data_IF_646044759054
#
_entry.id   IF_646044759054
#
_cell.length_a   1.000
_cell.length_b   1.000
_cell.length_c   1.000
_cell.angle_alpha   90.00
_cell.angle_beta   90.00
_cell.angle_gamma   90.00
#
_symmetry.space_group_name_H-M   'P 1'
#
loop_
_entity.id
_entity.type
_entity.pdbx_description
1 polymer ?
#
# COMPACT_ATOMS: atom_id res chain seq x y z
N UNK A 1 0.22 3.40 -93.29
CA UNK A 1 0.93 3.07 -92.40
C UNK A 1 0.79 2.95 -91.12
N UNK A 2 -0.27 2.62 -90.47
CA UNK A 2 -0.83 2.70 -88.72
C UNK A 2 -0.21 1.98 -87.80
N UNK A 3 0.75 2.73 -87.24
CA UNK A 3 1.46 2.25 -85.99
C UNK A 3 0.59 1.71 -84.77
N UNK A 4 0.00 1.01 -84.50
CA UNK A 4 -0.40 0.37 -82.88
C UNK A 4 0.50 0.58 -82.06
N UNK A 5 0.68 1.38 -80.83
CA UNK A 5 1.71 1.50 -79.72
C UNK A 5 0.61 0.92 -78.72
N UNK A 6 1.04 -0.45 -78.62
CA UNK A 6 0.27 -1.55 -77.21
C UNK A 6 1.11 -0.84 -76.07
N UNK A 7 -0.12 -0.25 -75.43
CA UNK A 7 0.66 0.18 -73.69
C UNK A 7 0.44 -1.02 -72.86
N UNK A 8 1.96 -1.38 -72.49
CA UNK A 8 1.39 -2.15 -71.04
C UNK A 8 1.59 -1.78 -69.84
N UNK A 9 0.20 -1.89 -69.47
CA UNK A 9 0.14 -1.73 -68.20
C UNK A 9 0.92 -2.32 -67.00
N UNK A 10 1.90 -1.47 -66.12
CA UNK A 10 2.25 -2.34 -64.64
C UNK A 10 1.52 -2.87 -63.98
N UNK A 11 1.17 -4.31 -63.77
CA UNK A 11 0.05 -4.54 -63.03
C UNK A 11 1.23 -5.06 -61.51
N UNK A 12 0.93 -3.78 -60.86
CA UNK A 12 1.43 -3.82 -59.84
C UNK A 12 0.70 -4.61 -58.40
N UNK A 13 1.40 -5.56 -58.05
CA UNK A 13 0.82 -6.31 -57.10
C UNK A 13 1.05 -6.38 -55.94
N UNK A 14 0.13 -5.49 -55.38
CA UNK A 14 0.10 -4.89 -54.02
C UNK A 14 0.36 -6.57 -53.23
N UNK A 15 1.86 -6.58 -52.72
CA UNK A 15 1.91 -7.58 -51.73
C UNK A 15 0.97 -7.49 -50.49
N UNK A 16 0.10 -8.30 -50.13
CA UNK A 16 -0.28 -7.61 -48.91
C UNK A 16 1.00 -8.11 -47.67
N UNK A 17 1.63 -7.18 -47.08
CA UNK A 17 2.62 -7.20 -45.74
C UNK A 17 1.60 -8.39 -44.76
N UNK A 18 1.50 -9.30 -44.86
CA UNK A 18 1.70 -10.15 -44.06
C UNK A 18 1.76 -10.16 -42.65
N UNK A 19 1.22 -9.34 -41.35
CA UNK A 19 1.83 -8.75 -40.87
C UNK A 19 1.51 -9.73 -39.46
N UNK A 20 2.16 -10.22 -38.63
CA UNK A 20 1.57 -10.74 -37.18
C UNK A 20 0.70 -9.46 -36.60
N UNK A 21 0.19 -10.43 -35.77
CA UNK A 21 -1.31 -9.94 -34.85
C UNK A 21 -0.98 -10.51 -33.49
N UNK A 22 -1.10 -9.65 -32.22
CA UNK A 22 -0.96 -9.96 -30.88
C UNK A 22 -1.94 -9.34 -30.39
N UNK A 23 -2.63 -9.80 -29.02
CA UNK A 23 -3.80 -9.76 -28.53
C UNK A 23 -3.25 -10.38 -26.92
N UNK A 24 -4.22 -9.25 -26.40
CA UNK A 24 -4.31 -9.58 -24.69
C UNK A 24 -5.27 -10.64 -24.49
N UNK A 25 -4.80 -11.56 -23.66
CA UNK A 25 -5.85 -13.22 -23.78
C UNK A 25 -6.59 -13.37 -22.28
N UNK A 26 -5.85 -12.23 -21.40
CA UNK A 26 -5.87 -12.25 -19.71
C UNK A 26 -5.60 -10.53 -19.67
N UNK A 27 -6.58 -9.93 -19.11
CA UNK A 27 -6.12 -8.65 -17.80
C UNK A 27 -6.05 -9.46 -15.99
N UNK A 28 -5.66 -8.38 -15.74
CA UNK A 28 -5.05 -8.55 -13.90
C UNK A 28 -6.52 -7.98 -13.48
N UNK A 29 -7.04 -8.79 -12.85
CA UNK A 29 -7.79 -8.61 -11.43
C UNK A 29 -7.03 -8.56 -9.88
N UNK A 30 -6.20 -7.24 -10.20
CA UNK A 30 -6.01 -7.11 -8.87
C UNK A 30 -6.20 -6.63 -7.81
N UNK A 31 -6.25 -7.65 -6.67
CA UNK A 31 -6.88 -7.43 -5.39
C UNK A 31 -5.72 -7.82 -4.26
N UNK A 32 -5.43 -6.59 -3.68
CA UNK A 32 -4.73 -6.17 -2.48
C UNK A 32 -5.42 -6.96 -1.02
N UNK A 33 -6.37 -7.04 -0.93
CA UNK A 33 -6.94 -7.65 0.00
C UNK A 33 -6.77 -6.38 1.44
N UNK A 34 -6.98 -6.68 2.23
CA UNK A 34 -6.91 -6.02 3.59
C UNK A 34 -5.70 -4.92 3.59
N UNK A 35 -5.35 -3.82 3.57
CA UNK A 35 -4.40 -3.08 3.73
C UNK A 35 -4.05 -2.16 4.91
N UNK A 36 -3.43 -2.22 5.58
CA UNK A 36 -3.00 -0.88 6.69
C UNK A 36 -2.73 0.62 6.12
N UNK A 37 -3.51 1.41 6.34
CA UNK A 37 -3.07 2.57 5.69
C UNK A 37 -1.63 3.40 5.79
N UNK A 38 -0.92 3.60 4.87
CA UNK A 38 0.48 4.43 5.29
C UNK A 38 1.10 3.22 5.11
N UNK A 39 1.03 1.75 5.11
CA UNK A 39 2.09 0.91 4.85
C UNK A 39 2.27 0.67 3.38
N UNK A 40 3.49 -0.07 2.97
CA UNK A 40 3.71 -0.63 1.56
C UNK A 40 2.95 -1.78 1.39
N UNK A 41 1.89 -2.50 0.69
CA UNK A 41 1.72 -3.51 0.03
C UNK A 41 1.49 -3.85 -1.26
N UNK A 42 2.10 -4.82 -1.87
CA UNK A 42 2.29 -5.52 -2.81
C UNK A 42 1.55 -6.89 -3.14
N UNK A 43 1.21 -6.68 -4.19
CA UNK A 43 0.71 -8.30 -4.62
C UNK A 43 1.47 -8.75 -6.22
N UNK A 44 1.54 -9.96 -6.69
CA UNK A 44 2.03 -10.14 -7.85
C UNK A 44 0.97 -10.66 -8.59
N UNK A 45 1.14 -10.27 -10.04
CA UNK A 45 0.01 -10.21 -10.87
C UNK A 45 0.56 -10.59 -12.42
N UNK A 46 -0.57 -10.80 -13.26
CA UNK A 46 0.46 -10.52 -14.99
C UNK A 46 -0.89 -10.51 -15.87
N UNK A 47 -0.21 -10.07 -17.13
CA UNK A 47 -1.31 -9.87 -18.52
C UNK A 47 -0.80 -10.76 -19.19
N UNK A 48 -1.37 -11.90 -19.56
CA UNK A 48 -1.31 -12.59 -20.54
C UNK A 48 -1.44 -12.57 -22.27
N UNK A 49 -0.79 -12.81 -22.82
CA UNK A 49 -1.14 -12.35 -24.35
C UNK A 49 -0.71 -13.82 -25.61
N UNK A 50 -1.42 -13.61 -26.90
CA UNK A 50 -0.93 -14.19 -27.73
C UNK A 50 -0.79 -13.70 -28.95
N UNK A 51 0.14 -14.14 -29.63
CA UNK A 51 0.42 -13.49 -30.95
C UNK A 51 0.52 -14.57 -31.94
N UNK A 52 -0.39 -14.16 -33.23
CA UNK A 52 -0.24 -15.16 -34.36
C UNK A 52 0.67 -14.97 -35.50
N UNK A 53 1.92 -15.71 -35.62
CA UNK A 53 2.84 -15.13 -37.36
C UNK A 53 2.08 -15.61 -38.24
N UNK A 54 2.10 -14.98 -39.34
CA UNK A 54 1.38 -15.26 -40.92
C UNK A 54 2.24 -15.09 -41.66
N UNK A 55 3.37 -16.19 -42.05
CA UNK A 55 5.13 -15.89 -42.19
C UNK A 55 5.45 -17.22 -43.30
N UNK A 56 4.16 -17.57 -44.11
CA UNK A 56 4.53 -18.45 -44.96
C UNK A 56 5.62 -19.38 -45.29
N UNK A 57 5.92 -20.17 -43.84
CA UNK A 57 6.85 -21.24 -43.52
C UNK A 57 7.99 -20.93 -42.65
N UNK A 58 8.37 -20.04 -42.71
CA UNK A 58 9.37 -19.36 -42.05
C UNK A 58 8.80 -19.11 -40.48
N UNK A 59 10.03 -18.40 -39.95
CA UNK A 59 10.61 -18.22 -38.22
C UNK A 59 10.61 -16.33 -38.45
N UNK A 60 9.26 -16.40 -37.82
CA UNK A 60 8.78 -14.91 -37.57
C UNK A 60 9.32 -14.61 -35.92
N UNK A 61 10.16 -13.13 -35.38
CA UNK A 61 10.78 -12.97 -34.55
C UNK A 61 9.44 -11.55 -34.23
N UNK A 62 9.13 -11.65 -33.04
CA UNK A 62 8.12 -10.54 -32.17
C UNK A 62 8.96 -9.95 -31.37
N UNK A 63 8.92 -8.21 -31.19
CA UNK A 63 9.46 -7.82 -30.24
C UNK A 63 8.00 -7.38 -29.38
N UNK A 64 7.24 -7.65 -28.04
CA UNK A 64 5.84 -7.94 -27.90
C UNK A 64 6.03 -6.58 -26.51
N UNK A 65 5.16 -5.63 -26.39
CA UNK A 65 5.24 -4.57 -25.59
C UNK A 65 4.19 -4.14 -24.72
N UNK A 66 4.32 -4.18 -23.26
CA UNK A 66 3.36 -3.99 -22.65
C UNK A 66 3.00 -2.62 -21.84
N UNK A 67 2.21 -1.37 -21.96
CA UNK A 67 2.50 -0.20 -21.91
C UNK A 67 0.77 -0.36 -20.82
N UNK A 68 1.00 0.68 -20.46
CA UNK A 68 -0.64 1.49 -19.83
C UNK A 68 -0.91 2.27 -20.73
N UNK A 69 -2.36 2.71 -21.04
CA UNK A 69 -2.50 3.99 -21.46
C UNK A 69 -2.89 5.22 -20.25
N UNK A 70 -2.94 5.17 -19.31
CA UNK A 70 -3.08 6.00 -17.81
C UNK A 70 -1.84 5.85 -17.63
N UNK A 71 -0.95 7.70 -17.32
CA UNK A 71 0.18 7.26 -16.63
C UNK A 71 0.27 7.28 -14.97
N UNK A 72 1.36 6.48 -14.50
CA UNK A 72 1.09 6.26 -13.10
C UNK A 72 1.52 7.14 -11.81
N UNK A 73 1.25 7.37 -10.87
CA UNK A 73 0.17 6.67 -10.02
C UNK A 73 -1.12 6.57 -10.47
N UNK A 74 -1.51 4.90 -10.45
CA UNK A 74 -2.85 4.43 -10.83
C UNK A 74 -4.07 4.94 -9.82
N UNK A 75 -5.14 4.95 -9.93
CA UNK A 75 -5.92 5.46 -8.61
C UNK A 75 -7.09 4.16 -8.60
N UNK A 76 -7.12 4.02 -6.91
CA UNK A 76 -8.84 3.31 -6.68
C UNK A 76 -9.36 4.28 -6.00
N UNK A 77 -10.33 4.58 -6.27
CA UNK A 77 -11.53 5.29 -5.76
C UNK A 77 -12.62 5.06 -4.69
N UNK A 78 -12.89 5.05 -3.55
CA UNK A 78 -13.69 5.00 -2.19
C UNK A 78 -15.21 5.40 -3.21
N UNK A 79 -16.29 4.48 -2.72
CA UNK A 79 -17.51 4.76 -2.61
C UNK A 79 -18.08 6.24 -2.34
N UNK A 80 -17.65 6.65 -1.97
CA UNK A 80 -17.84 8.13 -1.08
C UNK A 80 -18.29 7.73 0.74
N UNK A 81 -17.75 8.64 1.48
CA UNK A 81 -18.98 9.34 2.68
C UNK A 81 -20.15 9.52 2.56
N UNK A 82 -21.17 9.87 3.72
CA UNK A 82 -22.20 9.63 4.20
C UNK A 82 -22.30 11.08 3.69
N UNK A 83 -21.56 12.03 3.35
CA UNK A 83 -21.48 13.78 2.57
C UNK A 83 -21.22 13.35 1.00
N UNK A 84 -20.66 12.22 0.22
CA UNK A 84 -20.69 11.72 -0.91
C UNK A 84 -18.89 12.35 -0.93
N UNK A 85 -18.21 12.51 -0.27
CA UNK A 85 -16.89 12.86 -0.48
C UNK A 85 -16.28 11.66 -1.26
N UNK A 86 -15.25 11.42 -1.71
CA UNK A 86 -13.80 10.04 -1.98
C UNK A 86 -13.18 10.40 -1.88
N UNK A 87 -12.57 9.22 -1.66
CA UNK A 87 -11.09 9.23 -1.30
C UNK A 87 -10.04 8.42 -2.24
N UNK A 88 -9.11 9.03 -2.57
CA UNK A 88 -8.08 8.03 -3.67
C UNK A 88 -6.80 7.25 -2.63
N UNK A 89 -6.64 6.27 -3.19
CA UNK A 89 -5.77 5.28 -3.00
C UNK A 89 -4.92 5.02 -3.85
N UNK A 90 -3.54 5.46 -4.14
CA UNK A 90 -2.55 5.14 -5.04
C UNK A 90 -2.41 3.97 -5.66
N UNK A 91 -1.83 3.63 -6.33
CA UNK A 91 -1.01 2.05 -6.32
C UNK A 91 -0.03 2.09 -7.85
N UNK A 92 0.72 1.72 -8.31
CA UNK A 92 1.81 1.00 -8.91
C UNK A 92 1.86 0.03 -10.30
N UNK A 93 1.92 -0.32 -10.87
CA UNK A 93 2.52 -1.24 -11.59
C UNK A 93 3.95 -1.34 -11.51
N UNK A 94 4.27 -2.48 -11.11
CA UNK A 94 6.37 -2.40 -11.75
C UNK A 94 6.31 -4.45 -12.34
N UNK A 95 7.49 -3.66 -13.46
CA UNK A 95 7.71 -4.75 -13.82
C UNK A 95 8.35 -5.95 -12.91
N UNK A 96 7.69 -7.31 -13.14
CA UNK A 96 7.41 -8.38 -12.15
C UNK A 96 9.27 -8.75 -11.89
N UNK A 97 10.03 -9.03 -13.33
CA UNK A 97 11.47 -9.43 -13.54
C UNK A 97 12.51 -8.01 -13.02
N UNK A 98 12.17 -6.75 -13.55
CA UNK A 98 13.09 -5.74 -13.43
C UNK A 98 12.02 -4.47 -12.39
N UNK A 99 12.14 -4.80 -10.90
CA UNK A 99 11.09 -4.29 -10.09
C UNK A 99 11.46 -2.54 -9.73
N UNK A 100 11.96 -2.25 -10.36
CA UNK A 100 12.56 -0.14 -10.74
C UNK A 100 11.79 0.10 -11.76
N UNK A 101 11.70 -0.75 -12.86
CA UNK A 101 11.11 -0.34 -13.89
C UNK A 101 9.20 -0.27 -13.38
N UNK A 102 8.37 0.99 -13.98
CA UNK A 102 7.35 1.03 -13.56
C UNK A 102 6.83 0.87 -14.82
N UNK A 103 5.40 0.29 -14.89
CA UNK A 103 4.33 0.56 -16.52
C UNK A 103 4.21 1.76 -16.33
N UNK A 104 3.92 2.47 -17.38
CA UNK A 104 3.22 3.62 -17.94
C UNK A 104 2.98 3.55 -19.20
N UNK A 105 2.43 4.74 -19.71
CA UNK A 105 2.14 4.88 -21.06
C UNK A 105 3.44 4.88 -21.96
N UNK A 106 3.36 4.34 -23.38
CA UNK A 106 4.94 3.69 -23.97
C UNK A 106 5.44 5.33 -24.76
N UNK A 107 4.90 6.49 -24.53
CA UNK A 107 5.26 7.89 -24.83
C UNK A 107 6.60 8.26 -23.32
N UNK A 108 6.08 7.54 -22.54
CA UNK A 108 7.29 7.59 -21.68
C UNK A 108 8.45 6.92 -21.81
N UNK A 109 8.63 5.85 -22.47
CA UNK A 109 9.50 4.97 -22.21
C UNK A 109 8.73 3.58 -21.06
N UNK A 110 8.06 4.06 -20.02
CA UNK A 110 7.69 3.04 -19.37
C UNK A 110 7.06 1.96 -20.00
N UNK A 111 7.28 1.15 -20.45
CA UNK A 111 6.86 -0.27 -20.73
C UNK A 111 8.01 -1.28 -20.82
N UNK A 112 7.06 -2.41 -20.81
CA UNK A 112 7.59 -4.04 -20.94
C UNK A 112 7.52 -4.72 -21.78
N UNK A 113 8.89 -5.38 -22.22
CA UNK A 113 8.72 -6.00 -23.16
C UNK A 113 9.29 -7.07 -23.34
N UNK A 114 8.88 -7.97 -24.16
CA UNK A 114 9.32 -9.61 -24.69
C UNK A 114 9.67 -9.74 -26.16
N UNK A 115 10.62 -10.60 -26.03
CA UNK A 115 11.15 -11.13 -27.63
C UNK A 115 10.13 -12.61 -27.75
N UNK A 116 9.88 -12.62 -28.80
CA UNK A 116 9.34 -14.29 -29.14
C UNK A 116 9.62 -14.41 -30.43
N UNK A 117 9.82 -15.88 -30.48
CA UNK A 117 10.31 -16.38 -31.97
C UNK A 117 9.22 -17.33 -32.42
N UNK A 118 7.78 -16.86 -33.58
CA UNK A 118 6.80 -17.74 -34.17
C UNK A 118 7.14 -18.69 -35.13
N UNK A 119 6.76 -19.91 -34.99
CA UNK A 119 7.15 -20.21 -36.58
C UNK A 119 5.33 -20.11 -37.72
N UNK A 120 5.81 -20.46 -38.68
CA UNK A 120 4.12 -20.45 -39.81
C UNK A 120 2.74 -20.92 -39.21
N UNK A 121 2.02 -19.88 -38.78
CA UNK A 121 0.84 -20.55 -38.79
C UNK A 121 1.12 -20.83 -37.41
N UNK A 122 1.24 -20.53 -36.55
CA UNK A 122 1.18 -21.18 -35.01
C UNK A 122 1.19 -19.82 -34.45
N UNK A 123 0.58 -20.38 -33.47
CA UNK A 123 0.69 -19.18 -31.69
C UNK A 123 1.19 -19.08 -31.08
N UNK A 124 1.99 -18.49 -30.51
CA UNK A 124 2.96 -17.97 -30.11
C UNK A 124 2.35 -17.14 -28.12
N UNK A 125 2.71 -17.64 -27.12
CA UNK A 125 1.99 -16.85 -26.23
C UNK A 125 2.79 -16.75 -25.13
N UNK A 126 2.70 -15.37 -24.19
CA UNK A 126 3.68 -14.83 -23.47
C UNK A 126 3.24 -14.19 -22.27
N UNK A 127 4.16 -13.93 -21.25
CA UNK A 127 3.26 -13.60 -20.18
C UNK A 127 3.97 -12.04 -19.52
N UNK A 128 3.72 -11.12 -19.34
CA UNK A 128 4.39 -9.82 -18.37
C UNK A 128 3.86 -10.35 -17.00
N UNK A 129 5.11 -10.82 -16.12
CA UNK A 129 4.90 -10.77 -15.04
C UNK A 129 4.96 -8.88 -14.49
N UNK A 130 4.20 -8.78 -13.22
CA UNK A 130 3.82 -7.97 -12.33
C UNK A 130 3.39 -7.73 -11.31
N UNK A 131 4.25 -6.70 -10.39
CA UNK A 131 4.05 -6.54 -9.28
C UNK A 131 2.96 -4.86 -8.98
N UNK A 132 2.09 -4.87 -8.78
CA UNK A 132 1.15 -4.02 -7.83
C UNK A 132 1.47 -3.60 -6.70
N UNK A 133 1.52 -2.33 -6.31
CA UNK A 133 2.22 -1.97 -5.21
C UNK A 133 1.44 -0.73 -5.03
N UNK A 134 0.95 -0.79 -3.41
CA UNK A 134 0.49 0.47 -3.40
C UNK A 134 1.58 0.84 -2.46
N UNK A 135 2.48 2.04 -2.42
CA UNK A 135 2.96 2.99 -2.18
C UNK A 135 2.96 3.14 -0.39
N UNK A 136 4.23 3.05 0.25
CA UNK A 136 3.52 3.88 2.15
C UNK A 136 3.85 5.51 1.35
N UNK A 137 3.23 6.17 3.04
CA UNK A 137 2.59 7.39 3.17
C UNK A 137 1.37 7.84 2.75
N UNK A 138 0.53 7.29 2.29
CA UNK A 138 -0.81 7.46 2.58
C UNK A 138 -1.84 7.28 3.91
N UNK A 139 -1.35 7.81 4.40
CA UNK A 139 -1.68 7.71 6.07
C UNK A 139 -2.99 8.35 6.44
N UNK A 140 -3.14 9.02 5.44
CA UNK A 140 -4.73 9.82 5.69
C UNK A 140 -5.87 9.36 4.88
N UNK A 141 -5.82 8.27 4.95
CA UNK A 141 -7.18 7.52 4.20
C UNK A 141 -8.21 6.61 5.21
N UNK A 142 -9.65 6.81 5.33
CA UNK A 142 -10.02 6.19 5.89
C UNK A 142 -10.33 4.90 5.53
N UNK A 143 -10.80 4.55 6.25
CA UNK A 143 -11.66 2.89 6.22
C UNK A 143 -12.69 2.84 5.27
N UNK A 144 -12.25 2.08 4.30
CA UNK A 144 -13.58 2.30 3.02
C UNK A 144 -12.77 1.19 1.91
N UNK A 145 -13.78 0.54 1.36
CA UNK A 145 -13.24 0.00 -0.13
C UNK A 145 -13.10 0.51 -1.41
N UNK A 146 -11.72 0.67 -1.44
CA UNK A 146 -11.15 1.30 -2.53
C UNK A 146 -11.20 0.56 -3.98
N UNK A 147 -11.32 1.02 -5.14
CA UNK A 147 -11.78 0.06 -6.68
C UNK A 147 -11.57 0.92 -7.84
N UNK A 148 -11.11 0.37 -8.66
CA UNK A 148 -10.87 0.80 -9.95
C UNK A 148 -11.26 -0.61 -10.92
N UNK A 149 -11.97 -0.34 -11.87
CA UNK A 149 -12.75 -1.06 -12.72
C UNK A 149 -11.97 -1.03 -14.21
N UNK A 150 -11.52 0.45 -14.57
CA UNK A 150 -11.59 1.13 -16.03
C UNK A 150 -9.96 1.35 -16.33
N UNK A 151 -8.88 0.33 -15.68
CA UNK A 151 -7.87 0.38 -16.33
C UNK A 151 -7.34 -0.09 -17.90
N UNK A 152 -6.77 0.83 -18.53
CA UNK A 152 -6.99 -0.10 -20.08
C UNK A 152 -4.71 0.02 -20.06
N UNK A 153 -4.52 -1.27 -20.50
CA UNK A 153 -3.79 -1.70 -20.77
C UNK A 153 -3.01 -1.56 -22.44
N UNK A 154 -2.18 -1.61 -22.83
CA UNK A 154 -1.73 -1.67 -24.74
C UNK A 154 -0.79 -2.66 -24.69
N UNK A 155 -1.08 -3.13 -25.59
CA UNK A 155 -0.06 -4.26 -26.31
C UNK A 155 0.12 -3.53 -27.75
N UNK A 156 1.72 -3.47 -27.87
CA UNK A 156 2.02 -3.09 -29.12
C UNK A 156 3.08 -4.16 -29.64
N UNK A 157 3.67 -4.55 -30.98
CA UNK A 157 4.36 -5.30 -31.16
C UNK A 157 5.22 -4.94 -32.75
N UNK A 158 6.35 -5.36 -32.95
CA UNK A 158 6.96 -5.14 -34.36
C UNK A 158 7.32 -6.48 -34.33
N UNK A 159 7.57 -6.71 -35.70
CA UNK A 159 7.48 -7.63 -36.36
C UNK A 159 8.82 -7.89 -37.33
N UNK A 160 9.46 -9.33 -37.41
CA UNK A 160 10.43 -9.31 -38.64
C UNK A 160 10.93 -10.62 -38.62
N UNK A 161 11.33 -11.29 -39.86
CA UNK A 161 11.68 -12.40 -40.20
C UNK A 161 13.20 -12.88 -39.96
N UNK A 162 13.61 -11.55 -39.61
CA UNK A 162 15.05 -11.77 -38.78
C UNK A 162 15.34 -11.17 -37.29
N UNK A 163 15.54 -11.52 -36.40
CA UNK A 163 16.12 -10.92 -35.01
C UNK A 163 16.95 -9.50 -34.98
N UNK A 164 18.05 -9.67 -35.99
CA UNK A 164 18.31 -8.34 -36.17
C UNK A 164 18.01 -7.20 -36.57
N UNK A 165 16.76 -7.62 -37.33
CA UNK A 165 15.97 -6.47 -38.24
C UNK A 165 14.59 -6.25 -36.88
N UNK A 166 14.68 -7.02 -35.95
CA UNK A 166 13.48 -6.33 -35.14
C UNK A 166 14.22 -4.91 -34.24
N UNK A 167 12.32 -4.02 -34.35
CA UNK A 167 13.14 -2.67 -33.69
C UNK A 167 12.29 -2.56 -32.27
N UNK A 168 12.17 -1.53 -31.30
CA UNK A 168 11.83 -1.60 -30.05
C UNK A 168 10.40 -0.75 -30.31
N UNK A 169 9.61 -1.16 -29.62
CA UNK A 169 8.00 -0.91 -29.73
C UNK A 169 8.29 0.74 -29.11
N UNK A 170 9.44 1.67 -28.51
CA UNK A 170 9.62 2.73 -27.71
C UNK A 170 9.35 3.94 -28.49
N UNK A 171 9.70 3.67 -30.27
CA UNK A 171 9.74 5.01 -31.47
C UNK A 171 8.74 5.06 -31.87
N UNK A 172 7.69 4.44 -32.02
CA UNK A 172 6.48 4.05 -32.49
C UNK A 172 6.06 3.68 -33.79
N UNK A 173 7.21 2.64 -34.43
CA UNK A 173 7.42 2.15 -35.05
C UNK A 173 6.54 0.86 -34.89
N UNK A 174 6.12 0.25 -34.40
CA UNK A 174 5.18 -1.11 -33.59
C UNK A 174 4.18 -0.93 -35.31
N UNK A 175 4.30 -2.18 -35.59
CA UNK A 175 3.51 -2.91 -36.71
C UNK A 175 1.92 -2.80 -36.43
N UNK A 176 1.68 -3.04 -35.19
CA UNK A 176 0.46 -3.33 -34.73
C UNK A 176 0.11 -2.85 -33.20
N UNK A 177 -1.06 -2.70 -32.60
CA UNK A 177 -1.36 -2.56 -31.64
C UNK A 177 -2.53 -2.85 -30.98
N UNK A 178 -2.92 -3.00 -29.82
CA UNK A 178 -4.27 -3.10 -29.14
C UNK A 178 -4.46 -2.39 -27.94
N UNK A 179 -5.36 -1.93 -27.57
CA UNK A 179 -6.02 -1.61 -26.33
C UNK A 179 -7.01 -2.52 -25.99
N UNK A 180 -6.94 -2.90 -24.52
CA UNK A 180 -7.43 -3.70 -23.60
C UNK A 180 -7.76 -2.96 -22.75
N UNK A 181 -9.11 -3.09 -22.02
CA UNK A 181 -10.24 -2.53 -20.81
C UNK A 181 -10.10 -3.77 -20.33
N UNK A 182 -10.71 -3.76 -19.11
CA UNK A 182 -11.29 -4.31 -17.87
C UNK A 182 -10.12 -4.84 -16.86
N UNK A 183 -8.80 -4.20 -16.90
CA UNK A 183 -8.08 -4.31 -15.89
C UNK A 183 -8.79 -4.10 -14.53
N UNK A 184 -8.97 -4.24 -13.55
CA UNK A 184 -8.99 -3.63 -12.20
C UNK A 184 -8.13 -4.43 -11.05
N UNK A 185 -8.66 -2.95 -9.96
CA UNK A 185 -7.75 -3.44 -8.99
C UNK A 185 -8.82 -2.62 -7.80
N UNK A 186 -8.71 -3.68 -6.84
CA UNK A 186 -9.49 -3.34 -5.36
C UNK A 186 -8.56 -3.42 -4.08
N UNK A 187 -8.93 -2.87 -3.59
CA UNK A 187 -8.30 -2.75 -1.84
C UNK A 187 -9.51 -2.34 -0.88
N UNK A 188 -8.97 -2.89 0.34
CA UNK A 188 -10.11 -2.54 1.84
C UNK A 188 -9.28 -2.19 2.57
N UNK A 189 -9.19 -0.84 3.13
CA UNK A 189 -9.00 0.02 4.59
C UNK A 189 -9.71 -0.86 5.14
N UNK A 190 -9.65 -1.96 6.09
CA UNK A 190 -10.66 -2.48 7.31
C UNK A 190 -10.27 -0.65 8.56
N UNK A 191 -11.40 -0.72 9.46
CA UNK A 191 -11.44 -0.16 11.06
C UNK A 191 -10.87 -0.91 11.48
N UNK A 192 -9.34 -0.22 11.98
CA UNK A 192 -8.77 -1.49 13.47
C UNK A 192 -7.71 0.24 13.57
N UNK A 193 -7.80 0.10 14.60
CA UNK A 193 -6.72 0.29 15.62
C UNK A 193 -5.97 0.00 16.42
N UNK A 194 -4.69 -0.35 16.51
CA UNK A 194 -3.66 -0.96 17.25
C UNK A 194 -2.91 -0.04 17.64
N UNK A 195 -2.13 -1.14 18.60
CA UNK A 195 -0.94 -0.04 19.55
C UNK A 195 0.49 -0.70 19.32
N UNK A 196 1.22 0.40 18.47
CA UNK A 196 2.27 0.20 17.51
C UNK A 196 3.75 0.26 19.09
N UNK A 197 3.32 1.39 19.81
CA UNK A 197 4.41 1.59 20.28
C UNK A 197 4.18 2.05 21.92
N UNK A 198 4.97 1.06 22.90
CA UNK A 198 5.00 1.77 24.04
C UNK A 198 5.94 1.77 24.66
N UNK A 199 6.36 3.02 25.26
CA UNK A 199 7.74 3.28 26.24
C UNK A 199 7.51 3.61 27.71
N UNK A 200 9.13 2.43 28.26
CA UNK A 200 8.67 2.31 29.96
C UNK A 200 8.21 3.89 30.15
N UNK A 201 7.40 3.99 31.65
CA UNK A 201 7.67 5.44 32.40
C UNK A 201 8.24 4.90 33.44
N UNK A 202 9.45 5.51 33.47
CA UNK A 202 10.35 5.30 34.25
C UNK A 202 10.41 7.02 35.54
N UNK A 203 10.54 7.00 36.77
CA UNK A 203 10.45 7.66 37.55
C UNK A 203 12.17 7.80 38.38
N UNK A 204 12.81 7.22 37.87
CA UNK A 204 14.21 7.53 38.64
C UNK A 204 14.55 6.57 40.03
N UNK A 205 15.22 7.37 40.16
CA UNK A 205 16.24 6.97 41.66
C UNK A 205 15.47 8.06 42.58
N UNK A 206 13.90 7.42 43.45
CA UNK A 206 13.96 8.44 44.48
C UNK A 206 14.57 8.30 45.55
N UNK A 207 14.73 9.05 46.27
CA UNK A 207 15.64 8.90 47.59
C UNK A 207 14.59 10.21 48.36
N UNK A 208 14.83 9.68 50.11
CA UNK A 208 14.39 10.74 50.64
C UNK A 208 14.78 9.63 52.38
N UNK A 209 14.75 10.53 53.20
CA UNK A 209 14.63 10.13 54.55
C UNK A 209 13.93 9.70 55.64
N UNK A 210 12.23 10.64 54.98
CA UNK A 210 11.14 10.36 56.08
C UNK A 210 9.75 10.79 54.39
N UNK A 211 9.83 11.23 53.82
CA UNK A 211 9.07 12.12 52.61
C UNK A 211 9.26 12.07 51.66
N UNK A 212 8.66 11.08 50.11
CA UNK A 212 9.37 11.41 48.83
C UNK A 212 8.80 12.54 48.62
N UNK A 213 9.25 13.36 47.59
CA UNK A 213 8.87 14.73 47.12
C UNK A 213 8.14 14.35 45.70
N UNK A 214 6.93 15.19 45.33
CA UNK A 214 6.61 14.72 44.28
C UNK A 214 7.78 14.41 42.94
N UNK A 215 7.18 13.76 42.30
CA UNK A 215 8.13 12.99 40.93
C UNK A 215 7.64 12.77 40.07
N UNK A 216 7.80 13.52 38.57
CA UNK A 216 7.12 13.34 37.41
C UNK A 216 7.96 12.82 36.49
N UNK A 217 7.29 11.66 35.44
CA UNK A 217 7.84 11.35 34.17
C UNK A 217 6.61 11.47 33.21
N UNK A 218 7.27 10.66 32.09
CA UNK A 218 6.61 10.84 31.07
C UNK A 218 6.61 9.50 30.23
N UNK A 219 5.84 8.86 29.50
CA UNK A 219 6.11 7.57 28.47
C UNK A 219 5.39 8.61 27.20
N UNK A 220 5.38 7.47 25.94
CA UNK A 220 4.77 7.82 24.86
C UNK A 220 3.96 6.48 24.40
N UNK A 221 2.97 6.60 23.98
CA UNK A 221 1.89 5.89 23.51
C UNK A 221 1.94 6.23 22.01
N UNK A 222 2.27 5.00 20.92
CA UNK A 222 2.12 5.57 20.31
C UNK A 222 0.54 4.49 19.29
N UNK A 223 -0.10 4.75 18.86
CA UNK A 223 -1.23 4.13 18.11
C UNK A 223 -1.18 3.98 16.80
N UNK A 224 -1.88 3.79 15.92
CA UNK A 224 -2.13 3.59 14.17
C UNK A 224 -3.30 3.44 13.79
N UNK A 225 -4.10 4.33 13.47
CA UNK A 225 -5.59 4.02 12.79
C UNK A 225 -5.51 4.58 11.27
N UNK A 226 -6.74 4.22 10.61
CA UNK A 226 -7.52 4.77 9.68
C UNK A 226 -7.55 5.97 10.16
N UNK A 227 -8.15 7.10 9.06
CA UNK A 227 -8.37 8.68 9.36
C UNK A 227 -9.93 8.19 9.48
N UNK A 228 -10.15 8.96 10.80
CA UNK A 228 -11.71 9.12 11.10
C UNK A 228 -12.24 7.96 11.92
N UNK A 229 -11.73 7.24 12.22
CA UNK A 229 -12.01 5.84 12.91
C UNK A 229 -12.08 6.14 14.40
N UNK A 230 -12.64 6.66 14.70
CA UNK A 230 -12.92 7.21 16.67
C UNK A 230 -12.45 5.80 16.89
N UNK A 231 -11.45 5.84 18.65
CA UNK A 231 -11.11 4.78 19.88
C UNK A 231 -10.97 5.46 20.99
N UNK A 232 -11.30 4.53 21.60
CA UNK A 232 -11.11 4.86 23.53
C UNK A 232 -9.57 4.40 24.01
N UNK A 233 -8.70 4.83 24.51
CA UNK A 233 -7.79 4.43 25.39
C UNK A 233 -7.85 4.88 26.32
N UNK A 234 -7.63 3.27 26.91
CA UNK A 234 -8.02 2.64 28.83
C UNK A 234 -6.80 2.52 29.38
N UNK A 235 -5.77 2.62 30.33
CA UNK A 235 -5.58 2.66 31.01
C UNK A 235 -5.35 1.78 32.50
N UNK A 236 -5.47 0.27 32.40
CA UNK A 236 -5.64 -0.11 33.55
C UNK A 236 -5.52 0.24 35.45
N UNK A 237 -5.79 -0.09 36.21
CA UNK A 237 -5.50 -0.03 37.13
C UNK A 237 -4.53 -0.45 38.01
N UNK A 238 -2.87 -1.61 36.99
CA UNK A 238 -2.26 -2.29 37.66
C UNK A 238 -2.41 -3.23 38.14
N UNK A 239 -1.13 -3.86 38.34
CA UNK A 239 -1.31 -5.55 39.07
C UNK A 239 -1.02 -5.06 40.67
N UNK A 240 -0.57 -4.03 41.06
CA UNK A 240 -0.67 -3.69 42.48
C UNK A 240 -1.49 -2.52 43.11
N UNK A 241 -2.33 -2.97 42.05
CA UNK A 241 -3.77 -1.43 43.01
C UNK A 241 -4.22 -1.58 43.86
N UNK A 242 -4.11 -0.75 45.42
CA UNK A 242 -5.54 -1.11 46.35
C UNK A 242 -6.94 -0.05 45.48
N UNK A 243 -7.61 -0.94 45.57
CA UNK A 243 -8.95 -0.31 45.38
C UNK A 243 -8.69 0.28 43.46
N UNK A 244 -8.78 1.76 43.74
CA UNK A 244 -8.94 2.50 42.30
C UNK A 244 -7.55 2.86 42.47
N UNK A 245 -6.58 2.52 43.38
CA UNK A 245 -5.12 3.37 43.32
C UNK A 245 -4.04 2.75 42.71
N UNK A 246 -3.71 2.86 41.83
CA UNK A 246 -2.43 2.46 41.82
C UNK A 246 -1.17 2.66 42.25
N UNK A 247 -0.56 1.35 42.50
CA UNK A 247 0.89 1.14 43.66
C UNK A 247 2.16 0.65 42.53
N UNK A 248 2.88 0.95 42.76
CA UNK A 248 4.53 0.32 42.98
C UNK A 248 4.73 -0.48 43.46
N UNK A 249 4.90 -1.44 43.67
CA UNK A 249 5.65 -2.57 44.82
C UNK A 249 6.91 -3.02 44.61
N UNK A 250 7.79 -3.14 45.54
CA UNK A 250 8.94 -4.16 45.82
C UNK A 250 8.72 -5.54 45.81
N UNK A 251 9.58 -6.11 45.98
CA UNK A 251 10.23 -7.60 46.17
C UNK A 251 9.47 -8.06 48.01
N UNK A 252 9.43 -6.85 48.41
CA UNK A 252 8.79 -7.43 49.83
C UNK A 252 7.27 -6.70 50.22
N UNK A 253 6.68 -6.09 48.91
CA UNK A 253 5.24 -5.95 49.28
C UNK A 253 5.38 -4.55 49.70
N UNK A 254 6.17 -4.06 49.37
CA UNK A 254 6.33 -2.38 50.33
C UNK A 254 5.53 -1.03 48.95
N UNK A 255 4.91 -0.90 49.28
CA UNK A 255 3.94 0.00 48.44
C UNK A 255 4.06 1.43 48.33
N UNK A 256 4.53 2.30 46.93
CA UNK A 256 4.27 3.53 46.71
C UNK A 256 2.99 3.92 45.56
N UNK A 257 2.38 4.88 46.31
CA UNK A 257 1.22 5.38 45.28
C UNK A 257 1.77 6.25 44.14
N UNK A 258 0.90 5.96 42.97
CA UNK A 258 1.44 6.93 41.70
C UNK A 258 0.13 7.26 41.24
N UNK A 259 0.05 7.79 40.17
CA UNK A 259 -1.09 8.06 39.30
C UNK A 259 -0.83 8.27 37.65
N UNK A 260 -1.71 8.00 36.41
CA UNK A 260 -1.30 8.18 35.20
C UNK A 260 -2.37 9.40 35.04
N UNK A 261 -1.99 10.04 34.10
CA UNK A 261 -2.84 11.84 33.49
C UNK A 261 -2.91 11.83 32.31
N UNK A 262 -3.37 11.94 31.84
CA UNK A 262 -3.99 12.58 29.91
C UNK A 262 -3.67 13.89 30.02
N UNK A 263 -2.94 15.15 30.93
CA UNK A 263 -2.65 16.14 30.82
C UNK A 263 -1.01 16.61 31.81
N UNK A 264 -0.13 16.98 31.42
CA UNK A 264 1.02 17.87 32.43
C UNK A 264 0.80 18.47 33.37
N UNK A 265 -0.90 18.95 33.96
CA UNK A 265 -1.04 19.73 35.12
C UNK A 265 -1.57 18.51 36.18
N UNK A 266 -1.67 17.56 35.50
CA UNK A 266 -2.33 16.24 36.46
C UNK A 266 -3.78 16.69 36.82
N UNK A 267 -4.73 16.95 36.21
CA UNK A 267 -5.99 17.13 36.57
C UNK A 267 -6.83 16.16 35.85
N UNK A 268 -6.76 15.88 34.60
CA UNK A 268 -7.66 15.02 34.10
C UNK A 268 -6.57 13.46 34.32
N UNK A 269 -7.35 12.67 34.86
CA UNK A 269 -7.12 11.17 35.59
C UNK A 269 -6.80 10.42 33.95
N UNK A 270 -5.92 9.70 33.65
CA UNK A 270 -5.92 8.45 32.54
C UNK A 270 -6.64 7.23 33.37
N UNK A 271 -7.74 6.20 32.98
CA UNK A 271 -7.85 5.52 34.11
C UNK A 271 -8.79 4.52 32.53
N UNK A 272 -9.60 3.21 33.52
CA UNK A 272 -9.63 2.23 32.75
C UNK A 272 -11.39 3.07 32.42
N UNK A 273 -11.93 2.20 31.11
CA UNK A 273 -13.12 2.95 30.56
C UNK A 273 -14.53 2.50 31.47
N UNK A 274 -14.43 2.01 32.56
CA UNK A 274 -15.20 1.75 33.86
C UNK A 274 -15.48 3.06 34.45
N UNK A 275 -14.04 3.53 34.67
CA UNK A 275 -14.27 4.45 35.52
C UNK A 275 -14.35 6.34 34.71
N UNK A 276 -15.18 5.92 33.60
CA UNK A 276 -14.91 6.79 32.75
C UNK A 276 -13.70 7.89 32.18
N UNK A 277 -12.52 7.67 32.57
CA UNK A 277 -11.36 8.41 33.20
C UNK A 277 -10.49 7.65 31.65
N UNK A 278 -10.78 7.45 30.54
CA UNK A 278 -10.28 6.47 28.98
C UNK A 278 -10.36 7.73 28.77
N UNK A 279 -9.07 8.10 27.65
CA UNK A 279 -8.83 8.74 26.64
C UNK A 279 -9.76 8.59 25.36
N UNK A 280 -10.81 9.49 24.94
CA UNK A 280 -11.63 9.04 23.69
C UNK A 280 -11.02 10.08 22.72
N UNK A 281 -10.47 9.17 21.78
CA UNK A 281 -10.34 9.94 20.23
C UNK A 281 -11.02 10.43 19.21
N UNK A 282 -11.76 11.08 19.16
CA UNK A 282 -12.84 11.18 18.19
C UNK A 282 -11.87 12.18 16.49
N UNK A 283 -12.52 11.36 15.81
CA UNK A 283 -12.02 11.78 14.24
C UNK A 283 -10.66 12.19 14.18
N UNK A 284 -9.79 10.85 14.47
CA UNK A 284 -8.37 11.08 14.35
C UNK A 284 -7.97 11.18 12.64
N UNK A 285 -6.81 12.17 12.63
CA UNK A 285 -6.25 12.42 10.93
C UNK A 285 -5.24 11.16 10.08
N UNK A 286 -5.57 9.94 11.17
CA UNK A 286 -5.31 8.55 10.56
C UNK A 286 -3.68 8.60 10.79
N UNK A 287 -2.92 7.30 10.40
CA UNK A 287 -1.59 7.35 10.12
C UNK A 287 -1.10 6.76 11.73
N UNK A 288 0.04 7.20 12.05
CA UNK A 288 0.60 7.10 13.10
C UNK A 288 0.55 8.45 14.44
N UNK A 289 -0.03 8.21 15.22
CA UNK A 289 -0.16 8.81 16.47
C UNK A 289 0.48 8.86 17.54
N UNK A 290 0.77 9.69 18.72
CA UNK A 290 1.55 9.22 19.60
C UNK A 290 0.44 10.60 20.97
N UNK A 291 0.32 10.02 22.04
CA UNK A 291 0.02 9.93 22.88
C UNK A 291 0.82 10.70 24.62
N UNK A 292 0.84 11.01 24.94
CA UNK A 292 2.09 11.37 26.29
C UNK A 292 0.81 11.07 27.75
N UNK A 293 1.55 9.69 27.87
CA UNK A 293 1.41 9.56 29.51
C UNK A 293 2.10 10.27 30.24
N UNK A 294 1.50 10.81 31.23
CA UNK A 294 2.00 11.41 32.68
C UNK A 294 2.23 10.85 34.07
N UNK A 295 2.64 10.42 34.56
CA UNK A 295 2.85 9.47 35.62
C UNK A 295 3.49 10.50 36.58
N UNK A 296 2.40 10.55 37.74
CA UNK A 296 3.43 11.22 39.10
C UNK A 296 3.22 10.17 40.44
N UNK A 297 4.29 10.73 40.78
CA UNK A 297 4.53 9.64 42.39
C UNK A 297 4.30 10.88 43.20
N UNK A 298 3.06 11.02 44.49
CA UNK A 298 2.98 12.28 44.99
C UNK A 298 3.30 12.42 46.39
N UNK A 299 3.69 13.41 46.89
CA UNK A 299 4.40 13.26 48.08
C UNK A 299 3.74 12.33 49.02
N UNK A 300 4.38 11.44 49.72
CA UNK A 300 4.54 10.18 50.39
C UNK A 300 5.39 9.90 51.45
N UNK A 301 5.45 9.12 52.49
CA UNK A 301 6.36 8.49 53.33
C UNK A 301 7.26 7.00 52.46
N UNK A 302 8.02 6.92 52.30
CA UNK A 302 9.05 6.29 51.77
C UNK A 302 8.95 5.04 52.74
N UNK A 303 8.32 3.50 51.66
CA UNK A 303 7.77 2.44 52.60
C UNK A 303 9.09 1.61 52.56
N UNK A 304 10.25 1.52 51.96
CA UNK A 304 10.87 0.58 51.72
C UNK A 304 11.79 0.79 50.97
N UNK A 305 13.02 0.29 50.36
CA UNK A 305 14.11 0.09 49.54
C UNK A 305 13.95 -0.84 48.37
N UNK A 306 14.40 -0.61 47.56
CA UNK A 306 14.70 -1.76 46.22
C UNK A 306 14.29 -0.83 45.26
N UNK A 307 13.95 -1.76 44.49
CA UNK A 307 12.82 -1.81 42.88
C UNK A 307 11.48 -1.77 43.45
N UNK A 308 11.29 -0.29 42.54
CA UNK A 308 9.48 -0.25 42.94
C UNK A 308 8.75 -0.53 41.73
N UNK A 309 8.18 -1.10 41.26
CA UNK A 309 7.76 -1.96 39.99
C UNK A 309 5.83 -1.76 40.02
N UNK A 310 5.12 -1.62 38.77
CA UNK A 310 3.70 -2.11 38.55
C UNK A 310 3.73 -2.18 36.72
N UNK A 311 2.58 -3.56 36.22
CA UNK A 311 2.66 -3.55 35.03
C UNK A 311 1.08 -2.90 35.13
N UNK A 312 0.61 -1.59 33.96
CA UNK A 312 -0.48 -1.32 33.62
C UNK A 312 -0.93 -2.01 32.09
N UNK A 313 -2.01 -2.86 31.98
CA UNK A 313 -2.58 -3.21 30.61
C UNK A 313 -3.23 -1.68 30.13
N UNK A 314 -2.96 -1.48 29.37
CA UNK A 314 -3.51 -0.94 28.37
C UNK A 314 -4.43 -1.05 27.33
N UNK A 315 -5.46 -0.58 27.04
CA UNK A 315 -7.10 -1.49 26.01
C UNK A 315 -7.30 0.06 25.08
N UNK A 316 -6.88 -0.54 23.76
CA UNK A 316 -7.45 -0.06 22.70
C UNK A 316 -8.68 -0.20 22.06
N UNK A 317 -9.74 0.58 22.12
CA UNK A 317 -11.06 0.03 21.60
C UNK A 317 -11.41 0.79 20.79
N UNK A 318 -12.18 0.53 19.46
CA UNK A 318 -12.72 1.05 18.53
C UNK A 318 -13.91 0.39 17.82
#
# INVERSE_FOLDING_TARGET
MSLRATLLLPIVLSVKAMAAACWITSTPAINFGNVVAGNTTSVNTEVKFSCQADNEGRTEYLNVCLSSVDAPPFEMISQGDQEGKQYTLLFRLLNGAARSQELGPASSGNLIQQTLAAKSNANVSGTFPLIATIPAGQNQLPAYHYYNYNMNLRIAWHSALRQDALQNCSDGSAVGEQVQGGTSAQAEISQGCYIERVTPLNFGTLTSTATLRPTRSTATLTTRCPAGTAFTLAMGKGSHASGNQRQLCNSEGQCLRYGLWQDEAATQRWGDQSSGDALQVTNPAGGTQNYTVYGEVPAQPLTGTGEFIDDVIITLTY
#
